data_IF_622929943851
#
_entry.id   IF_622929943851
#
_cell.length_a   1.000
_cell.length_b   1.000
_cell.length_c   1.000
_cell.angle_alpha   90.00
_cell.angle_beta   90.00
_cell.angle_gamma   90.00
#
_symmetry.space_group_name_H-M   'P 1'
#
loop_
_entity.id
_entity.type
_entity.pdbx_description
1 polymer ?
#
# COMPACT_ATOMS: atom_id res chain seq x y z
N UNK A 1 -21.39 -12.44 -65.95
CA UNK A 1 -21.07 -10.81 -65.44
C UNK A 1 -21.75 -11.50 -63.79
N UNK A 2 -22.43 -12.62 -63.21
CA UNK A 2 -22.79 -12.62 -62.01
C UNK A 2 -22.20 -12.57 -60.94
N UNK A 3 -21.11 -13.92 -61.63
CA UNK A 3 -19.74 -14.19 -60.23
C UNK A 3 -18.98 -12.71 -59.40
N UNK A 4 -18.74 -12.29 -60.49
CA UNK A 4 -18.07 -10.71 -60.08
C UNK A 4 -18.79 -10.05 -58.97
N UNK A 5 -19.97 -9.57 -59.76
CA UNK A 5 -21.21 -8.79 -59.05
C UNK A 5 -21.40 -9.56 -57.31
N UNK A 6 -21.45 -10.88 -57.60
CA UNK A 6 -21.49 -11.73 -56.11
C UNK A 6 -20.44 -11.33 -55.17
N UNK A 7 -19.15 -11.58 -55.79
CA UNK A 7 -17.58 -11.24 -54.70
C UNK A 7 -17.82 -10.04 -54.05
N UNK A 8 -18.03 -8.97 -55.10
CA UNK A 8 -18.02 -7.63 -54.73
C UNK A 8 -18.48 -7.17 -53.46
N UNK A 9 -20.04 -7.87 -53.93
CA UNK A 9 -21.39 -7.42 -52.40
C UNK A 9 -20.37 -8.56 -51.38
N UNK A 10 -19.90 -9.52 -51.09
CA UNK A 10 -19.54 -10.29 -50.09
C UNK A 10 -18.23 -9.03 -49.53
N UNK A 11 -17.25 -8.80 -50.11
CA UNK A 11 -16.37 -7.73 -49.70
C UNK A 11 -16.59 -6.50 -48.80
N UNK A 12 -17.76 -6.23 -49.36
CA UNK A 12 -18.27 -4.78 -49.28
C UNK A 12 -18.99 -5.00 -47.56
N UNK A 13 -19.96 -6.24 -47.64
CA UNK A 13 -20.32 -6.81 -46.25
C UNK A 13 -18.93 -7.11 -45.01
N UNK A 14 -18.06 -7.25 -45.66
CA UNK A 14 -16.99 -7.99 -44.84
C UNK A 14 -16.22 -6.40 -44.20
N UNK A 15 -16.42 -5.00 -45.16
CA UNK A 15 -15.79 -4.12 -44.81
C UNK A 15 -16.50 -3.38 -44.07
N UNK A 16 -18.02 -3.56 -44.31
CA UNK A 16 -18.94 -2.92 -43.03
C UNK A 16 -18.97 -3.26 -41.72
N UNK A 17 -18.89 -4.86 -41.71
CA UNK A 17 -18.80 -5.38 -40.62
C UNK A 17 -17.28 -5.00 -40.19
N UNK A 18 -16.03 -4.59 -40.15
CA UNK A 18 -15.21 -4.31 -39.85
C UNK A 18 -15.25 -3.16 -38.99
N UNK A 19 -16.04 -1.93 -40.12
CA UNK A 19 -16.19 -0.65 -39.86
C UNK A 19 -17.02 -0.63 -38.48
N UNK A 20 -18.35 -1.30 -38.75
CA UNK A 20 -19.43 -1.44 -37.99
C UNK A 20 -18.89 -1.71 -36.41
N UNK A 21 -18.00 -3.23 -36.52
CA UNK A 21 -17.55 -3.63 -35.49
C UNK A 21 -16.65 -2.63 -34.64
N UNK A 22 -15.09 -2.15 -35.10
CA UNK A 22 -14.64 -0.89 -34.43
C UNK A 22 -15.18 0.07 -34.17
N UNK A 23 -16.42 0.35 -34.69
CA UNK A 23 -17.10 1.87 -34.51
C UNK A 23 -17.50 1.40 -32.53
N UNK A 24 -18.49 0.72 -32.84
CA UNK A 24 -19.38 -0.09 -31.47
C UNK A 24 -18.40 -0.66 -30.78
N UNK A 25 -17.84 -1.68 -31.07
CA UNK A 25 -16.07 -1.70 -30.04
C UNK A 25 -15.76 -0.92 -29.26
N UNK A 26 -15.34 0.25 -29.91
CA UNK A 26 -15.01 1.47 -28.79
C UNK A 26 -16.09 2.30 -28.26
N UNK A 27 -17.37 2.07 -28.52
CA UNK A 27 -18.44 3.12 -27.83
C UNK A 27 -18.46 1.82 -26.77
N UNK A 28 -18.71 0.39 -26.47
CA UNK A 28 -19.42 -0.32 -25.72
C UNK A 28 -17.76 -0.41 -24.86
N UNK A 29 -16.46 -0.77 -25.20
CA UNK A 29 -15.55 -1.00 -24.40
C UNK A 29 -15.11 0.62 -23.49
N UNK A 30 -15.78 1.49 -23.84
CA UNK A 30 -15.49 2.97 -23.51
C UNK A 30 -16.50 2.73 -22.21
N UNK A 31 -17.55 1.87 -22.04
CA UNK A 31 -18.69 1.59 -20.56
C UNK A 31 -18.63 1.46 -20.05
N UNK A 32 -16.76 1.16 -19.22
CA UNK A 32 -16.29 0.32 -17.99
C UNK A 32 -16.70 1.31 -16.83
N UNK A 33 -17.70 1.82 -16.55
CA UNK A 33 -17.90 3.11 -16.26
C UNK A 33 -18.11 2.94 -14.33
N UNK A 34 -17.73 2.03 -13.37
CA UNK A 34 -18.02 1.64 -12.41
C UNK A 34 -16.27 1.26 -11.95
N UNK A 35 -15.40 1.20 -12.34
CA UNK A 35 -13.99 1.26 -12.14
C UNK A 35 -13.86 2.82 -11.86
N UNK A 36 -14.09 3.96 -12.60
CA UNK A 36 -13.87 5.06 -12.04
C UNK A 36 -13.74 5.36 -11.00
N UNK A 37 -14.50 4.96 -10.15
CA UNK A 37 -14.67 5.62 -8.53
C UNK A 37 -13.21 5.45 -7.90
N UNK A 38 -12.69 4.43 -7.58
CA UNK A 38 -11.55 3.92 -6.68
C UNK A 38 -10.34 4.87 -7.49
N UNK A 39 -10.18 4.20 -8.99
CA UNK A 39 -8.98 4.51 -9.79
C UNK A 39 -8.63 6.27 -9.99
N UNK A 40 -10.42 7.19 -9.96
CA UNK A 40 -10.11 8.50 -9.86
C UNK A 40 -9.59 9.10 -8.79
N UNK A 41 -9.75 8.75 -7.10
CA UNK A 41 -9.61 8.91 -5.97
C UNK A 41 -7.84 8.52 -5.46
N UNK A 42 -7.65 7.56 -6.53
CA UNK A 42 -5.89 7.13 -6.28
C UNK A 42 -5.37 8.21 -7.11
N UNK A 43 -5.73 8.44 -8.56
CA UNK A 43 -5.16 9.49 -9.50
C UNK A 43 -5.14 10.84 -8.51
N UNK A 44 -6.53 10.77 -8.14
CA UNK A 44 -6.60 12.60 -6.82
C UNK A 44 -5.63 12.68 -6.19
N UNK A 45 -5.51 11.50 -5.15
CA UNK A 45 -4.57 11.13 -3.79
C UNK A 45 -2.93 11.37 -4.54
N UNK A 46 -2.63 10.83 -5.54
CA UNK A 46 -1.14 10.88 -6.40
C UNK A 46 -0.83 12.39 -6.52
N UNK A 47 -1.93 13.07 -7.72
CA UNK A 47 -2.05 14.72 -7.74
C UNK A 47 -1.92 15.48 -6.76
N UNK A 48 -2.42 15.09 -5.32
CA UNK A 48 -2.24 15.87 -4.00
C UNK A 48 -0.66 15.89 -3.68
N UNK A 49 -0.09 14.69 -3.80
CA UNK A 49 1.09 13.89 -2.83
C UNK A 49 2.15 14.99 -3.79
N UNK A 50 2.19 14.72 -4.99
CA UNK A 50 2.89 15.89 -6.00
C UNK A 50 3.08 17.50 -5.79
N UNK A 51 1.58 17.66 -6.07
CA UNK A 51 1.08 19.41 -5.77
C UNK A 51 2.04 19.61 -4.18
N UNK A 52 1.69 18.69 -2.96
CA UNK A 52 2.55 19.09 -2.13
C UNK A 52 4.40 18.98 -2.26
N UNK A 53 4.62 17.92 -2.94
CA UNK A 53 6.02 17.98 -3.11
C UNK A 53 6.47 18.94 -3.42
N UNK A 54 6.37 19.83 -4.79
CA UNK A 54 6.58 20.79 -5.54
C UNK A 54 6.08 22.07 -5.01
N UNK A 55 5.45 22.12 -3.97
CA UNK A 55 4.41 23.49 -3.71
C UNK A 55 4.70 24.14 -2.10
N UNK A 56 5.37 23.28 -1.39
CA UNK A 56 5.90 23.13 -0.11
C UNK A 56 6.91 23.90 0.20
N UNK A 57 7.12 24.35 1.13
CA UNK A 57 8.12 25.88 1.10
C UNK A 57 9.43 24.90 1.82
N UNK A 58 9.27 23.86 2.40
CA UNK A 58 10.40 22.73 2.23
C UNK A 58 10.18 21.60 1.51
N UNK A 59 11.63 21.07 1.30
CA UNK A 59 12.32 20.02 0.63
C UNK A 59 11.52 18.73 1.42
N UNK A 60 10.42 17.89 0.97
CA UNK A 60 10.26 16.44 1.59
C UNK A 60 10.15 15.75 0.67
N UNK A 61 10.36 14.36 0.93
CA UNK A 61 10.45 13.26 0.52
C UNK A 61 9.43 12.83 -0.13
N UNK A 62 9.71 12.11 -1.55
CA UNK A 62 7.97 11.60 -1.31
C UNK A 62 7.59 10.71 -0.30
N UNK A 63 8.74 9.27 0.06
CA UNK A 63 8.69 8.57 1.06
C UNK A 63 7.65 9.12 2.46
N UNK A 64 8.22 10.07 2.86
CA UNK A 64 7.86 10.83 3.77
C UNK A 64 6.17 11.14 3.65
N UNK A 65 5.60 12.11 2.68
CA UNK A 65 4.77 11.52 2.44
C UNK A 65 3.68 11.08 2.29
N UNK A 66 4.09 9.51 1.86
CA UNK A 66 3.01 8.18 1.90
C UNK A 66 3.14 7.71 3.43
N UNK A 67 4.42 7.69 4.01
CA UNK A 67 4.54 7.18 5.28
C UNK A 67 3.23 8.10 6.18
N UNK A 68 3.44 10.14 6.03
CA UNK A 68 2.31 10.14 6.77
C UNK A 68 0.98 10.15 6.50
N UNK A 69 0.85 9.95 5.29
CA UNK A 69 -0.73 9.39 4.83
C UNK A 69 -1.11 8.28 4.81
N UNK A 70 -0.25 7.30 5.00
CA UNK A 70 -0.59 5.78 5.81
C UNK A 70 -1.03 6.27 7.60
N UNK A 71 0.47 6.37 8.08
CA UNK A 71 -0.64 6.91 9.43
C UNK A 71 -1.47 7.79 9.64
N UNK A 72 -1.90 8.65 8.99
CA UNK A 72 -3.39 9.50 8.71
C UNK A 72 -4.40 9.05 8.84
N UNK A 73 -4.24 7.88 7.46
CA UNK A 73 -5.57 6.89 7.82
C UNK A 73 -5.40 6.34 8.39
N UNK A 74 -4.38 5.45 9.25
CA UNK A 74 -4.84 4.99 10.29
C UNK A 74 -5.00 5.57 11.60
N UNK A 75 -4.55 6.56 11.90
CA UNK A 75 -5.30 6.77 13.07
C UNK A 75 -6.75 7.62 12.98
N UNK A 76 -7.12 7.87 12.10
CA UNK A 76 -8.60 8.31 11.55
C UNK A 76 -9.59 6.65 11.08
N UNK A 77 -8.80 5.33 11.33
CA UNK A 77 -9.53 4.56 11.39
C UNK A 77 -9.70 3.49 13.03
N UNK A 78 -8.90 3.62 13.83
CA UNK A 78 -8.41 3.31 15.30
C UNK A 78 -7.45 4.13 15.84
N UNK A 79 -8.18 4.50 16.74
CA UNK A 79 -6.48 4.97 17.70
C UNK A 79 -5.76 4.15 18.30
N UNK A 80 -5.75 2.86 18.34
CA UNK A 80 -4.55 1.68 18.47
C UNK A 80 -3.95 1.16 17.14
N UNK A 81 -4.51 1.59 16.26
CA UNK A 81 -3.55 0.64 14.78
C UNK A 81 -2.60 1.75 14.68
N UNK A 82 -1.38 1.04 14.81
CA UNK A 82 -0.31 1.91 14.24
C UNK A 82 0.77 1.33 12.98
N UNK A 83 1.10 2.27 12.27
CA UNK A 83 2.01 1.95 11.20
C UNK A 83 3.25 1.68 11.60
N UNK A 84 4.13 0.89 11.10
CA UNK A 84 5.75 0.89 11.75
C UNK A 84 6.61 0.87 10.36
N UNK A 85 7.10 1.71 10.52
CA UNK A 85 8.85 1.78 9.66
C UNK A 85 9.67 0.24 9.97
N UNK A 86 10.37 0.09 8.67
CA UNK A 86 11.29 -1.12 9.35
C UNK A 86 12.51 -1.23 10.52
N UNK A 87 12.65 0.63 11.05
CA UNK A 87 13.68 0.54 12.41
C UNK A 87 12.52 0.98 13.50
N UNK A 88 10.69 1.27 13.38
CA UNK A 88 10.10 1.09 14.34
C UNK A 88 10.44 -0.18 14.80
N UNK A 89 9.82 -1.16 13.78
CA UNK A 89 9.24 -2.14 13.53
C UNK A 89 10.57 -3.41 14.47
N UNK A 90 12.38 -3.11 14.05
CA UNK A 90 12.83 -3.43 15.11
C UNK A 90 13.03 -3.29 15.95
N UNK A 91 12.66 -1.72 16.33
CA UNK A 91 12.88 -1.53 17.39
C UNK A 91 11.68 -1.94 18.58
N UNK A 92 11.09 -2.16 18.04
CA UNK A 92 9.87 -3.09 18.42
C UNK A 92 10.13 -4.56 18.83
N UNK A 93 10.72 -4.82 18.08
CA UNK A 93 11.37 -6.58 18.17
C UNK A 93 12.11 -6.67 19.23
N UNK A 94 13.17 -5.69 19.42
CA UNK A 94 13.87 -5.63 20.35
C UNK A 94 13.42 -4.96 22.04
N UNK A 95 12.82 -4.76 22.39
CA UNK A 95 11.66 -4.53 23.51
C UNK A 95 11.02 -5.94 23.52
N UNK A 96 10.44 -6.45 22.51
CA UNK A 96 9.90 -7.60 22.72
C UNK A 96 10.34 -8.48 23.10
N UNK A 97 10.96 -8.78 22.16
CA UNK A 97 12.17 -10.03 22.46
C UNK A 97 13.29 -9.54 23.77
N UNK A 98 13.17 -8.47 24.37
CA UNK A 98 13.64 -8.33 25.17
C UNK A 98 15.36 -8.37 25.33
N UNK A 99 16.33 -7.38 25.66
CA UNK A 99 17.83 -7.91 25.59
C UNK A 99 17.87 -8.93 26.79
N UNK A 100 17.81 -10.56 26.15
CA UNK A 100 18.56 -11.30 26.58
C UNK A 100 19.97 -11.47 27.08
N UNK A 101 20.26 -10.85 28.11
CA UNK A 101 21.80 -11.00 28.89
C UNK A 101 22.39 -12.61 29.04
N UNK A 102 23.82 -12.84 28.82
CA UNK A 102 23.98 -13.97 28.88
C UNK A 102 23.68 -14.91 30.10
N UNK A 103 23.43 -14.25 31.44
CA UNK A 103 22.84 -14.79 32.29
C UNK A 103 21.43 -15.09 32.63
N UNK A 104 20.71 -14.90 31.54
CA UNK A 104 19.40 -15.38 31.49
C UNK A 104 18.38 -14.40 32.24
N UNK A 105 18.94 -12.79 32.27
CA UNK A 105 17.79 -11.90 33.28
C UNK A 105 17.37 -10.80 31.43
N UNK A 106 16.05 -11.23 31.74
CA UNK A 106 15.40 -10.20 30.92
C UNK A 106 15.20 -8.95 31.63
N UNK A 107 15.30 -7.86 30.91
CA UNK A 107 15.02 -6.55 31.30
C UNK A 107 14.40 -5.74 30.13
N UNK A 108 13.39 -5.34 30.73
CA UNK A 108 12.57 -4.96 30.35
C UNK A 108 12.46 -3.15 30.23
N UNK A 109 12.59 -2.52 29.49
CA UNK A 109 12.68 -1.06 30.33
C UNK A 109 11.05 -0.06 29.53
N UNK A 110 10.58 -0.35 31.17
CA UNK A 110 9.51 0.45 31.61
C UNK A 110 9.87 1.82 32.28
N UNK A 111 8.91 3.14 31.72
CA UNK A 111 9.81 4.49 31.79
C UNK A 111 9.69 5.13 33.16
N UNK A 112 9.81 4.19 34.02
CA UNK A 112 9.97 4.61 35.53
C UNK A 112 10.47 3.98 37.07
N UNK A 113 10.96 3.22 36.27
CA UNK A 113 12.48 2.19 37.52
C UNK A 113 12.67 1.01 36.59
N UNK A 114 14.28 0.64 37.10
CA UNK A 114 14.76 -0.31 36.79
C UNK A 114 14.39 -1.84 37.21
N UNK A 115 13.59 -2.18 36.53
CA UNK A 115 12.33 -3.72 37.23
C UNK A 115 12.89 -4.64 36.41
N UNK A 116 13.53 -5.39 37.30
CA UNK A 116 13.43 -6.94 37.06
C UNK A 116 12.57 -7.45 36.46
N UNK A 117 11.56 -7.90 35.55
CA UNK A 117 10.49 -8.16 35.11
C UNK A 117 10.19 -9.94 35.75
N UNK A 118 11.35 -10.82 34.95
CA UNK A 118 11.68 -12.05 36.54
C UNK A 118 13.05 -12.90 35.61
N UNK A 119 13.61 -13.54 36.63
CA UNK A 119 14.80 -14.96 36.37
C UNK A 119 14.06 -16.01 34.94
N UNK A 120 14.38 -16.34 34.03
CA UNK A 120 14.25 -17.37 33.29
C UNK A 120 14.34 -18.64 33.64
N UNK A 121 13.43 -19.51 33.90
CA UNK A 121 13.41 -20.59 34.74
C UNK A 121 14.45 -21.58 33.94
N UNK A 122 15.60 -22.00 34.94
CA UNK A 122 16.53 -23.01 34.66
C UNK A 122 18.17 -21.77 33.93
N UNK A 123 18.08 -20.42 34.19
CA UNK A 123 18.85 -19.70 34.17
C UNK A 123 19.87 -19.48 35.00
N UNK A 124 21.46 -18.96 35.12
CA UNK A 124 21.78 -18.57 36.53
C UNK A 124 21.29 -17.70 36.91
N UNK A 125 20.38 -16.63 36.44
CA UNK A 125 20.20 -15.59 37.43
C UNK A 125 18.61 -16.48 38.56
N UNK A 126 17.96 -17.48 37.81
CA UNK A 126 16.93 -18.37 38.78
C UNK A 126 17.72 -18.82 39.74
N UNK A 127 18.88 -19.05 39.96
CA UNK A 127 19.73 -19.90 40.39
C UNK A 127 20.16 -18.65 42.06
N UNK A 128 20.38 -17.66 41.08
CA UNK A 128 20.87 -16.67 42.46
C UNK A 128 19.81 -16.03 43.20
N UNK A 129 18.03 -15.96 42.27
CA UNK A 129 17.13 -15.01 43.54
C UNK A 129 16.93 -14.08 42.73
#
# INVERSE_FOLDING_TARGET
>A
MRKKQFIAILVSIIIISLFFGGVIGSYLGAQSKNDEGITYKIRLFMKIITSVEKNYFKKIEVEDLLDYAIRGMLRALDSHTIYLDSDEYKDLLVGTKGKIFRHGIQIGISEDLHTIITPIEATPADKEG
#
